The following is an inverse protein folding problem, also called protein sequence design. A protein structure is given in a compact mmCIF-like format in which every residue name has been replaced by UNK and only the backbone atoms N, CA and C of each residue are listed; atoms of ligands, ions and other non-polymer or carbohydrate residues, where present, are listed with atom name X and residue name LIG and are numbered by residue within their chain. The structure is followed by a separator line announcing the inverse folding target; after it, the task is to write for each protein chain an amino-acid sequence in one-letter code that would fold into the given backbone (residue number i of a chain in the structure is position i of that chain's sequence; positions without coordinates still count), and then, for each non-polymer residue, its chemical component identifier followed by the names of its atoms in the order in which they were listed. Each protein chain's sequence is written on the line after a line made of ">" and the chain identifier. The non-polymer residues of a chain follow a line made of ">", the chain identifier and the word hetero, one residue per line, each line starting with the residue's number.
data_IF_485676121123
#
_entry.id   IF_485676121123
#
_cell.length_a   1.000
_cell.length_b   1.000
_cell.length_c   1.000
_cell.angle_alpha   90.00
_cell.angle_beta   90.00
_cell.angle_gamma   90.00
#
_symmetry.space_group_name_H-M   'P 1'
#
loop_
_entity.id
_entity.type
_entity.pdbx_description
1 polymer ?
#
# COMPACT_ATOMS: atom_id res chain seq x y z
N UNK A 1 19.30 -2.19 1.78
CA UNK A 1 20.39 -2.77 1.15
C UNK A 1 21.66 -1.86 1.50
N UNK A 2 22.58 -2.36 1.97
CA UNK A 2 24.23 -1.27 2.55
C UNK A 2 24.87 -1.34 1.28
N UNK A 3 25.10 0.18 1.48
CA UNK A 3 26.33 0.36 0.17
C UNK A 3 27.26 -0.80 -0.50
N UNK A 4 26.91 -1.36 -1.40
CA UNK A 4 28.20 -2.24 -1.96
C UNK A 4 27.50 -3.88 -1.61
N UNK A 5 26.51 -4.09 -0.86
CA UNK A 5 25.57 -5.53 -1.11
C UNK A 5 24.99 -5.78 -2.17
N UNK A 6 24.57 -6.98 -2.37
CA UNK A 6 23.83 -7.79 -3.46
C UNK A 6 22.72 -7.26 -2.96
N UNK A 7 21.56 -6.89 -3.87
CA UNK A 7 19.88 -7.68 -4.27
C UNK A 7 19.39 -9.06 -3.76
N UNK A 8 19.81 -9.06 -2.63
CA UNK A 8 19.37 -10.70 -2.27
C UNK A 8 19.14 -10.76 -0.71
N UNK A 9 17.89 -11.78 -0.42
CA UNK A 9 17.24 -11.38 0.81
C UNK A 9 18.23 -11.65 2.07
N UNK A 10 19.06 -12.15 1.79
CA UNK A 10 20.60 -12.32 2.79
C UNK A 10 21.03 -10.82 3.43
N UNK A 11 21.18 -9.90 2.56
CA UNK A 11 21.61 -8.57 2.46
C UNK A 11 20.82 -7.83 2.92
N UNK A 12 19.20 -8.07 2.57
CA UNK A 12 18.23 -7.33 2.70
C UNK A 12 17.82 -7.34 4.68
N UNK A 13 18.01 -5.59 5.12
CA UNK A 13 17.34 -5.48 6.28
C UNK A 13 16.78 -4.47 5.90
N UNK A 14 15.92 -3.81 7.66
CA UNK A 14 14.87 -3.43 7.72
C UNK A 14 15.53 -2.11 8.76
N UNK A 15 16.18 -0.53 8.12
CA UNK A 15 16.10 -0.05 9.61
C UNK A 15 15.32 0.28 10.81
N UNK A 16 16.32 -0.06 11.76
CA UNK A 16 16.16 0.51 12.90
C UNK A 16 14.60 1.28 13.06
N UNK A 17 14.74 2.56 12.74
CA UNK A 17 13.56 3.98 13.11
C UNK A 17 12.49 2.95 12.24
N UNK A 18 12.30 2.07 11.70
CA UNK A 18 11.48 1.35 10.79
C UNK A 18 10.66 0.20 11.75
N UNK A 19 11.95 -0.68 12.28
CA UNK A 19 11.73 -1.75 12.93
C UNK A 19 11.35 -1.81 14.63
N UNK A 20 12.05 -1.03 14.92
CA UNK A 20 12.75 -1.68 16.68
C UNK A 20 12.75 -0.04 17.36
N UNK A 21 13.33 0.73 16.94
CA UNK A 21 13.04 2.18 17.33
C UNK A 21 11.51 2.89 18.21
N UNK A 22 11.84 3.27 19.24
CA UNK A 22 10.33 3.72 19.54
C UNK A 22 10.18 5.24 19.05
N UNK A 23 9.05 5.56 18.81
CA UNK A 23 8.31 6.94 18.42
C UNK A 23 7.83 8.11 19.81
N UNK A 24 8.05 8.77 19.98
CA UNK A 24 7.79 9.50 21.09
C UNK A 24 5.96 9.95 20.92
N UNK A 25 5.16 9.89 21.71
CA UNK A 25 3.99 9.93 21.57
C UNK A 25 4.00 12.03 21.76
N UNK A 26 3.63 12.31 20.95
CA UNK A 26 3.00 13.89 21.20
C UNK A 26 1.99 14.23 21.40
N UNK A 27 1.30 13.53 21.31
CA UNK A 27 -0.54 13.88 21.65
C UNK A 27 -1.06 12.36 21.43
N UNK A 28 -2.29 12.53 22.33
CA UNK A 28 -3.14 11.99 22.43
C UNK A 28 -4.36 11.76 23.18
N UNK A 29 -5.76 11.43 22.29
CA UNK A 29 -6.86 11.66 22.79
C UNK A 29 -7.36 10.34 22.72
N UNK A 30 -9.03 9.98 23.10
CA UNK A 30 -9.18 8.44 23.50
C UNK A 30 -9.25 8.05 22.04
N UNK A 31 -9.57 8.63 20.39
CA UNK A 31 -9.47 7.97 19.19
C UNK A 31 -8.48 8.79 18.25
N UNK A 32 -7.43 9.28 19.06
CA UNK A 32 -5.94 9.31 18.40
C UNK A 32 -4.81 9.56 18.80
N UNK A 33 -3.52 9.19 17.99
CA UNK A 33 -2.13 9.24 18.68
C UNK A 33 -1.81 9.74 17.62
N UNK A 34 -0.67 10.73 17.82
CA UNK A 34 0.07 11.35 17.36
C UNK A 34 1.62 10.70 17.66
N UNK A 35 2.80 10.71 16.87
CA UNK A 35 4.00 9.90 17.39
C UNK A 35 4.87 11.05 16.43
N UNK A 36 5.98 11.20 17.33
CA UNK A 36 7.21 11.60 16.29
C UNK A 36 8.08 11.02 16.47
N UNK A 37 9.38 11.65 15.39
CA UNK A 37 10.58 10.49 15.46
C UNK A 37 11.64 11.48 14.33
N UNK A 38 13.21 11.48 14.78
CA UNK A 38 13.67 12.22 14.31
C UNK A 38 15.22 10.97 13.88
N UNK A 39 15.04 10.73 12.51
CA UNK A 39 16.17 9.57 12.09
C UNK A 39 17.00 9.80 11.28
N UNK A 40 18.39 9.52 10.81
CA UNK A 40 19.24 9.83 9.52
C UNK A 40 19.32 8.44 9.13
N UNK A 41 19.21 8.64 7.45
CA UNK A 41 19.28 7.31 6.67
C UNK A 41 19.84 7.60 5.66
N UNK A 42 20.32 6.94 5.32
CA UNK A 42 21.44 6.51 3.88
C UNK A 42 21.07 5.37 3.10
N UNK A 43 20.80 5.81 1.81
CA UNK A 43 20.77 5.01 0.79
C UNK A 43 21.53 4.73 0.23
N UNK A 44 20.69 3.07 -0.65
CA UNK A 44 22.59 2.41 -1.19
C UNK A 44 23.74 3.24 -1.90
N UNK A 45 23.06 4.31 -2.60
CA UNK A 45 24.44 5.55 -3.31
C UNK A 45 24.85 5.97 -2.32
N UNK A 46 25.02 6.13 -1.07
CA UNK A 46 25.40 6.82 0.10
C UNK A 46 24.86 8.14 0.19
N UNK A 47 24.24 8.92 -0.51
CA UNK A 47 23.34 9.88 0.26
C UNK A 47 22.54 9.84 1.44
N UNK A 48 22.91 11.05 2.24
CA UNK A 48 22.57 10.98 3.61
C UNK A 48 20.89 11.89 3.84
N UNK A 49 19.91 11.15 4.88
CA UNK A 49 19.00 12.12 5.15
C UNK A 49 18.85 12.36 6.22
N UNK A 50 18.86 13.72 6.98
CA UNK A 50 18.33 13.89 8.06
C UNK A 50 16.43 14.12 7.85
N UNK A 51 16.18 13.43 8.42
CA UNK A 51 14.57 13.54 8.42
C UNK A 51 13.61 13.46 9.63
N UNK A 52 13.03 14.31 9.91
CA UNK A 52 11.76 14.49 11.33
C UNK A 52 10.67 13.41 10.36
N UNK A 53 9.77 12.41 11.22
CA UNK A 53 9.03 11.93 11.25
C UNK A 53 7.77 12.20 11.91
N UNK A 54 6.59 12.40 11.47
CA UNK A 54 5.36 12.59 12.06
C UNK A 54 4.16 12.00 11.65
N UNK A 55 3.50 10.77 12.42
CA UNK A 55 2.44 9.82 12.30
C UNK A 55 1.37 10.29 13.31
N UNK A 56 0.05 10.55 12.79
CA UNK A 56 -1.18 10.61 13.40
C UNK A 56 -2.08 9.25 13.35
N UNK A 57 -2.24 8.57 14.31
CA UNK A 57 -3.43 7.46 13.83
C UNK A 57 -4.58 8.15 14.49
N UNK A 58 -5.68 8.06 13.78
CA UNK A 58 -6.92 8.29 14.16
C UNK A 58 -8.39 7.29 13.67
N UNK A 59 -9.10 6.96 14.77
CA UNK A 59 -10.49 6.16 14.56
C UNK A 59 -11.09 6.97 14.15
N UNK A 60 -11.78 6.74 12.72
CA UNK A 60 -12.88 6.85 12.08
C UNK A 60 -14.39 6.61 12.30
N UNK A 61 -15.59 7.28 12.87
CA UNK A 61 -16.78 7.34 13.03
C UNK A 61 -17.65 6.62 11.95
N UNK A 62 -18.66 6.38 11.94
CA UNK A 62 -19.82 5.41 11.19
C UNK A 62 -19.39 6.85 9.93
N UNK A 63 -20.02 8.32 10.68
CA UNK A 63 -20.10 9.53 9.55
C UNK A 63 -19.07 10.14 9.33
N UNK A 64 -17.95 9.99 9.52
CA UNK A 64 -16.74 10.10 8.58
C UNK A 64 -16.38 9.21 7.89
N UNK A 65 -16.72 7.81 8.11
CA UNK A 65 -16.25 6.52 6.76
C UNK A 65 -17.77 6.96 5.97
N UNK A 66 -18.67 7.16 6.00
CA UNK A 66 -19.82 7.39 5.10
C UNK A 66 -19.10 8.42 3.98
N UNK A 67 -18.63 9.89 4.87
CA UNK A 67 -18.45 11.14 4.17
C UNK A 67 -16.87 10.57 3.13
N UNK A 68 -16.15 10.24 3.25
CA UNK A 68 -14.89 9.88 2.67
C UNK A 68 -15.09 8.67 1.89
N UNK A 69 -15.92 7.61 1.95
CA UNK A 69 -16.16 6.68 0.90
C UNK A 69 -17.23 7.03 -0.52
N UNK A 70 -17.90 8.21 0.10
CA UNK A 70 -18.77 8.47 -0.97
C UNK A 70 -19.74 7.50 -0.92
N UNK A 71 -21.03 7.10 0.26
CA UNK A 71 -21.28 5.63 0.45
C UNK A 71 -22.50 5.76 1.78
N UNK A 72 -23.51 5.42 1.84
CA UNK A 72 -24.16 5.31 2.84
C UNK A 72 -24.08 3.52 3.43
N UNK A 73 -24.10 3.87 4.83
CA UNK A 73 -23.65 2.70 5.29
C UNK A 73 -25.04 2.27 6.18
N UNK A 74 -25.31 0.34 5.19
CA UNK A 74 -26.32 0.25 6.11
C UNK A 74 -26.40 -0.48 7.94
N UNK A 75 -27.64 -0.01 8.04
CA UNK A 75 -27.72 -0.93 9.84
C UNK A 75 -26.39 -2.03 9.90
N UNK A 76 -26.64 -2.64 9.51
CA UNK A 76 -26.73 -4.33 9.52
C UNK A 76 -25.09 -4.36 9.68
N UNK A 77 -24.36 -2.70 9.13
CA UNK A 77 -22.68 -3.11 8.86
C UNK A 77 -21.77 -2.87 10.19
N UNK A 78 -21.12 -3.76 10.88
CA UNK A 78 -19.96 -3.46 11.83
C UNK A 78 -18.73 -2.79 11.02
N UNK A 79 -18.26 -1.86 11.62
CA UNK A 79 -16.84 -1.44 10.79
C UNK A 79 -16.39 -0.84 11.87
N UNK A 80 -14.87 -0.89 11.59
CA UNK A 80 -13.64 -0.50 11.85
C UNK A 80 -12.80 0.11 11.10
N UNK A 81 -12.59 1.67 11.37
CA UNK A 81 -12.14 2.67 10.36
C UNK A 81 -11.09 3.25 11.02
N UNK A 82 -9.44 3.39 10.34
CA UNK A 82 -9.04 4.62 10.99
C UNK A 82 -8.08 5.11 9.99
N UNK A 83 -7.56 6.11 9.51
CA UNK A 83 -6.64 6.97 9.18
C UNK A 83 -5.58 7.03 9.67
N UNK A 84 -4.14 7.19 9.09
CA UNK A 84 -3.05 7.21 9.38
C UNK A 84 -2.42 8.62 8.14
N UNK A 85 -2.22 9.34 9.29
CA UNK A 85 -1.88 10.71 8.46
C UNK A 85 -0.11 10.53 8.80
N UNK A 86 0.89 10.75 7.92
CA UNK A 86 2.25 10.20 7.74
C UNK A 86 2.95 11.59 6.96
N UNK A 87 3.86 12.20 7.62
CA UNK A 87 4.66 13.42 7.40
C UNK A 87 6.24 12.60 7.60
N UNK A 88 6.86 13.47 6.56
CA UNK A 88 8.57 13.11 6.17
C UNK A 88 9.01 14.31 6.14
N UNK A 89 9.91 14.84 7.12
CA UNK A 89 10.00 16.67 7.08
C UNK A 89 11.50 16.26 6.40
N UNK A 90 12.36 16.99 5.23
CA UNK A 90 14.31 17.20 5.62
C UNK A 90 14.12 18.38 6.58
N UNK A 91 14.82 17.76 7.79
CA UNK A 91 15.20 18.25 8.79
C UNK A 91 16.75 18.84 8.52
N UNK A 92 17.40 18.72 7.64
CA UNK A 92 18.84 18.64 7.27
C UNK A 92 18.97 19.75 6.80
N UNK A 93 20.41 20.48 6.20
CA UNK A 93 20.51 21.67 5.62
C UNK A 93 20.90 21.49 4.22
N UNK A 94 20.65 20.20 3.75
CA UNK A 94 20.55 19.91 2.19
C UNK A 94 19.38 19.48 1.61
N UNK A 95 18.87 20.26 0.59
CA UNK A 95 17.66 19.16 -0.24
C UNK A 95 18.06 18.20 -0.93
N UNK A 96 17.44 17.69 -0.95
CA UNK A 96 17.14 15.80 -1.74
C UNK A 96 17.15 15.93 -2.73
N UNK A 97 17.44 15.47 -3.45
CA UNK A 97 17.82 15.42 -5.12
C UNK A 97 17.41 14.06 -5.85
N UNK A 98 16.63 14.78 -7.37
CA UNK A 98 16.22 12.89 -7.86
C UNK A 98 17.83 12.22 -8.40
N UNK A 99 18.92 12.77 -8.49
CA UNK A 99 20.43 12.45 -8.78
C UNK A 99 21.12 11.80 -7.68
N UNK A 100 20.64 12.01 -6.38
CA UNK A 100 21.36 11.30 -5.37
C UNK A 100 20.42 10.29 -4.70
N UNK A 101 18.92 10.30 -5.39
CA UNK A 101 18.28 9.81 -4.38
C UNK A 101 17.20 10.45 -3.24
N UNK A 102 15.38 9.90 -3.40
CA UNK A 102 14.88 10.57 -3.01
C UNK A 102 14.17 9.61 -2.27
N UNK A 103 13.48 10.02 -1.11
CA UNK A 103 12.66 8.89 -0.18
C UNK A 103 10.90 8.90 -0.75
N UNK A 104 10.33 8.04 -0.34
CA UNK A 104 8.96 8.09 -0.24
C UNK A 104 7.95 7.74 1.00
N UNK A 105 6.86 8.25 1.51
CA UNK A 105 6.32 7.78 2.99
C UNK A 105 5.47 6.45 1.83
N UNK A 106 5.71 4.78 2.45
CA UNK A 106 5.01 3.37 1.74
C UNK A 106 4.41 2.91 3.43
N UNK A 107 3.08 2.55 2.88
CA UNK A 107 2.38 2.07 4.11
C UNK A 107 1.38 0.80 3.75
N UNK A 108 1.66 0.08 4.64
CA UNK A 108 1.17 -1.18 3.97
C UNK A 108 -0.13 -1.71 5.40
N UNK A 109 -1.13 -2.24 5.17
CA UNK A 109 -2.20 -2.92 6.34
C UNK A 109 -1.37 -4.74 5.67
N UNK A 110 -1.66 -5.10 6.69
CA UNK A 110 -1.10 -6.13 6.89
C UNK A 110 -2.31 -7.17 7.35
N UNK A 111 -3.30 -8.54 6.21
CA UNK A 111 -4.76 -8.58 6.79
C UNK A 111 -4.64 -10.47 7.21
N UNK A 112 -5.23 -10.90 7.99
CA UNK A 112 -5.51 -12.10 7.77
C UNK A 112 -5.88 -12.79 6.29
N UNK A 113 -5.12 -14.08 5.91
CA UNK A 113 -5.48 -14.71 4.45
C UNK A 113 -6.51 -15.78 4.81
N UNK A 114 -7.40 -16.15 4.23
CA UNK A 114 -8.49 -17.16 3.85
C UNK A 114 -8.20 -17.90 2.48
N UNK A 115 -8.45 -18.95 2.53
CA UNK A 115 -8.89 -19.93 1.31
C UNK A 115 -9.84 -19.32 0.09
N UNK A 116 -10.40 -18.30 0.90
CA UNK A 116 -11.48 -17.21 0.05
C UNK A 116 -11.48 -16.02 0.02
N UNK A 117 -9.95 -15.76 0.11
CA UNK A 117 -9.55 -14.20 0.03
C UNK A 117 -9.33 -13.68 -1.25
N UNK A 118 -10.15 -12.57 -2.04
CA UNK A 118 -9.69 -12.17 -3.34
C UNK A 118 -9.41 -10.53 -3.02
N UNK A 119 -7.78 -9.96 -3.51
CA UNK A 119 -8.17 -9.00 -3.50
C UNK A 119 -8.82 -8.47 -5.09
N UNK A 120 -9.13 -7.21 -5.05
CA UNK A 120 -9.43 -6.18 -6.49
C UNK A 120 -9.26 -5.09 -5.95
N UNK A 121 -8.69 -4.86 -7.16
CA UNK A 121 -8.16 -3.36 -7.93
C UNK A 121 -8.52 -2.39 -8.97
N UNK A 122 -9.42 -1.92 -8.61
CA UNK A 122 -10.11 -1.28 -9.80
C UNK A 122 -9.04 -0.20 -10.15
N UNK A 123 -9.09 0.45 -11.99
CA UNK A 123 -7.59 0.78 -12.46
C UNK A 123 -8.24 1.32 -13.73
N UNK A 124 -7.76 2.22 -13.56
CA UNK A 124 -8.23 3.69 -15.30
C UNK A 124 -7.92 3.07 -16.32
N UNK A 125 -8.88 2.64 -17.30
CA UNK A 125 -8.46 1.88 -18.79
C UNK A 125 -8.10 3.31 -19.28
N UNK A 126 -7.08 2.43 -20.44
CA UNK A 126 -6.87 2.99 -21.66
C UNK A 126 -5.20 2.60 -22.38
N UNK A 127 -4.88 2.84 -22.92
CA UNK A 127 -4.36 2.43 -23.93
C UNK A 127 -2.28 2.17 -23.36
N UNK A 128 -1.54 1.60 -23.09
CA UNK A 128 -0.40 1.00 -22.22
C UNK A 128 0.76 2.15 -22.59
N UNK A 129 0.56 3.04 -23.56
CA UNK A 129 2.08 3.95 -23.83
C UNK A 129 1.31 5.11 -23.63
N UNK A 130 -0.05 5.50 -22.66
CA UNK A 130 -0.18 6.59 -22.12
C UNK A 130 -0.29 5.91 -20.33
N UNK A 131 -0.61 5.19 -20.08
CA UNK A 131 -0.92 4.54 -18.65
C UNK A 131 -0.35 4.10 -18.05
N UNK A 132 0.90 3.36 -18.67
CA UNK A 132 1.53 1.97 -18.51
C UNK A 132 1.11 0.74 -18.74
N UNK A 133 1.40 -0.16 -18.60
CA UNK A 133 1.13 -1.75 -18.17
C UNK A 133 0.25 -1.82 -16.72
N UNK A 134 -1.24 -2.42 -17.69
CA UNK A 134 -2.13 -2.66 -16.79
C UNK A 134 -1.73 -2.77 -15.48
N UNK A 135 -0.68 -3.81 -14.78
CA UNK A 135 -0.37 -3.87 -13.88
C UNK A 135 1.49 -4.48 -14.01
N UNK A 136 1.94 -4.01 -13.08
CA UNK A 136 3.35 -4.55 -12.49
C UNK A 136 3.43 -5.69 -11.78
N UNK A 137 3.55 -6.87 -12.06
CA UNK A 137 3.70 -8.35 -11.63
C UNK A 137 5.45 -8.80 -11.61
N UNK A 138 5.84 -7.95 -11.91
CA UNK A 138 7.82 -8.64 -12.18
C UNK A 138 8.30 -8.49 -10.50
N UNK A 139 8.00 -8.35 -9.46
CA UNK A 139 8.85 -7.98 -8.22
C UNK A 139 9.67 -9.31 -7.50
N UNK A 140 8.54 -10.11 -7.88
CA UNK A 140 9.04 -11.37 -7.45
C UNK A 140 9.02 -12.74 -8.25
N UNK A 141 9.12 -12.37 -9.60
CA UNK A 141 8.69 -12.95 -10.47
C UNK A 141 7.24 -12.57 -11.24
N UNK A 142 6.46 -13.04 -12.79
CA UNK A 142 5.48 -13.63 -13.04
C UNK A 142 4.48 -14.37 -12.16
N UNK A 143 3.53 -13.27 -12.01
CA UNK A 143 2.39 -14.17 -11.04
C UNK A 143 1.80 -15.04 -12.07
N UNK A 144 1.08 -15.97 -11.43
CA UNK A 144 0.40 -17.03 -12.75
C UNK A 144 -1.32 -16.88 -12.74
N UNK A 145 -1.94 -17.27 -13.70
CA UNK A 145 -2.96 -16.93 -14.19
C UNK A 145 -3.96 -17.62 -13.28
N UNK A 146 -3.46 -18.49 -12.44
CA UNK A 146 -5.08 -19.15 -11.20
C UNK A 146 -4.43 -18.50 -10.20
N UNK A 147 -3.60 -17.38 -9.77
CA UNK A 147 -3.13 -16.06 -8.93
C UNK A 147 -3.45 -14.72 -9.08
N UNK A 148 -3.53 -14.47 -10.34
CA UNK A 148 -3.59 -13.04 -11.07
C UNK A 148 -4.52 -13.45 -12.08
N UNK A 149 -5.67 -12.47 -12.12
CA UNK A 149 -6.69 -12.09 -13.36
C UNK A 149 -6.64 -10.26 -13.84
N UNK A 150 -6.85 -10.39 -14.82
CA UNK A 150 -6.61 -8.97 -15.05
C UNK A 150 -8.16 -8.97 -16.20
N UNK A 151 -8.75 -7.98 -15.54
CA UNK A 151 -10.03 -7.57 -16.84
C UNK A 151 -9.48 -6.33 -16.98
N UNK A 152 -10.86 -5.61 -18.18
CA UNK A 152 -10.72 -4.40 -18.81
C UNK A 152 -10.26 -3.14 -17.92
N UNK A 153 -11.22 -3.04 -16.46
CA UNK A 153 -10.89 -2.05 -15.54
C UNK A 153 -10.76 -2.40 -14.10
N UNK A 154 -10.14 -3.52 -14.09
CA UNK A 154 -9.92 -4.50 -12.85
C UNK A 154 -8.83 -5.20 -12.87
N UNK A 155 -8.03 -5.84 -11.58
CA UNK A 155 -7.47 -6.86 -11.34
C UNK A 155 -7.93 -7.92 -10.12
N UNK A 156 -8.22 -8.71 -10.43
CA UNK A 156 -8.31 -9.72 -8.87
C UNK A 156 -7.32 -10.56 -8.75
N UNK A 157 -6.74 -10.61 -7.50
CA UNK A 157 -5.42 -11.25 -6.98
C UNK A 157 -5.47 -12.37 -5.84
N UNK A 158 -4.95 -13.42 -5.58
CA UNK A 158 -5.45 -14.49 -4.54
C UNK A 158 -4.82 -13.72 -3.26
N UNK A 159 -5.50 -13.62 -2.40
CA UNK A 159 -4.61 -13.03 -1.15
C UNK A 159 -4.96 -14.20 0.02
N UNK A 160 -4.61 -15.57 -0.66
CA UNK A 160 -4.97 -16.65 0.32
C UNK A 160 -3.45 -17.20 1.33
N UNK A 161 -2.80 -16.95 0.50
CA UNK A 161 -1.67 -16.82 1.89
C UNK A 161 -0.72 -18.23 1.31
N UNK A 162 -0.98 -19.01 0.60
CA UNK A 162 -0.40 -20.14 -0.02
C UNK A 162 0.62 -20.02 -0.92
N UNK A 163 0.76 -18.87 -1.70
CA UNK A 163 1.72 -18.62 -2.69
C UNK A 163 2.55 -16.60 -2.55
N UNK A 164 3.89 -16.61 -2.51
CA UNK A 164 4.84 -15.64 -2.71
C UNK A 164 4.21 -14.96 -4.24
N UNK A 165 3.40 -13.99 -4.34
CA UNK A 165 3.33 -12.51 -5.17
C UNK A 165 3.18 -11.23 -4.54
N UNK A 166 4.00 -10.37 -5.69
CA UNK A 166 3.66 -8.53 -5.33
C UNK A 166 3.71 -8.48 -6.59
N UNK A 167 2.25 -7.34 -6.80
CA UNK A 167 1.83 -7.08 -7.67
C UNK A 167 1.74 -5.04 -7.54
N UNK A 168 1.60 -4.37 -8.33
CA UNK A 168 2.08 -2.90 -8.32
C UNK A 168 1.07 -2.65 -9.46
N UNK A 169 -0.13 -1.39 -9.19
CA UNK A 169 -0.52 -0.57 -10.04
C UNK A 169 -0.10 0.66 -9.90
N UNK A 170 0.42 1.37 -11.21
CA UNK A 170 0.95 2.62 -11.45
C UNK A 170 0.43 3.66 -10.78
N UNK A 171 0.73 5.13 -10.70
CA UNK A 171 0.27 6.18 -10.34
C UNK A 171 -0.86 7.00 -11.30
N UNK A 172 -0.59 6.16 -12.39
CA UNK A 172 -1.44 6.78 -13.89
C UNK A 172 -3.00 5.85 -13.63
N UNK A 173 -2.50 4.61 -13.15
CA UNK A 173 -3.40 3.94 -13.72
C UNK A 173 -4.23 3.94 -12.23
N UNK A 174 -4.09 3.95 -10.20
CA UNK A 174 -4.23 4.10 -10.12
C UNK A 174 -6.16 5.18 -9.99
N UNK A 175 -6.80 4.58 -9.12
CA UNK A 175 -8.05 5.46 -8.57
C UNK A 175 -8.04 5.72 -7.54
N UNK A 176 -6.81 5.38 -6.50
CA UNK A 176 -6.81 5.98 -5.17
C UNK A 176 -7.37 4.77 -3.98
N UNK A 177 -8.02 3.70 -5.01
CA UNK A 177 -8.73 2.66 -4.04
C UNK A 177 -8.15 1.62 -3.90
N UNK A 178 -8.08 0.36 -3.08
CA UNK A 178 -7.56 -1.37 -3.48
C UNK A 178 -8.65 -1.74 -2.52
N UNK A 179 -8.84 -3.12 -2.89
CA UNK A 179 -9.86 -3.49 -1.70
C UNK A 179 -9.75 -5.20 -1.62
N UNK A 180 -10.10 -5.89 -0.66
CA UNK A 180 -10.38 -7.55 -0.77
C UNK A 180 -11.32 -7.77 0.06
N UNK A 181 -12.06 -9.13 -0.24
CA UNK A 181 -13.34 -9.58 0.00
C UNK A 181 -13.07 -11.02 0.65
N UNK A 182 -13.22 -11.40 1.86
CA UNK A 182 -12.93 -12.73 2.45
C UNK A 182 -14.35 -13.53 2.89
N UNK A 183 -14.98 -14.05 1.87
CA UNK A 183 -16.15 -14.54 1.86
C UNK A 183 -16.40 -15.71 2.62
N UNK A 184 -15.74 -16.10 3.59
CA UNK A 184 -15.31 -17.12 4.53
C UNK A 184 -15.79 -16.06 5.54
N UNK A 185 -14.71 -14.91 6.03
CA UNK A 185 -15.35 -14.14 6.71
C UNK A 185 -16.32 -13.16 6.84
N UNK A 186 -16.90 -13.25 5.82
CA UNK A 186 -17.96 -12.27 5.20
C UNK A 186 -17.20 -10.70 5.26
N UNK A 187 -15.95 -10.41 5.42
CA UNK A 187 -15.26 -9.17 5.15
C UNK A 187 -14.97 -8.13 4.11
N UNK A 188 -14.95 -7.27 4.14
CA UNK A 188 -14.64 -6.79 2.61
C UNK A 188 -13.63 -5.55 3.66
N UNK A 189 -12.69 -5.42 2.95
CA UNK A 189 -11.64 -4.58 3.33
C UNK A 189 -11.64 -3.18 2.35
N UNK A 190 -11.97 -2.24 2.47
CA UNK A 190 -11.32 -0.73 1.59
C UNK A 190 -9.78 -0.05 1.85
N UNK A 191 -9.25 -0.07 1.58
CA UNK A 191 -7.77 0.87 1.60
C UNK A 191 -7.95 2.34 0.49
N UNK A 192 -7.66 3.59 1.06
CA UNK A 192 -7.67 4.64 0.11
C UNK A 192 -6.59 5.80 0.04
N UNK A 193 -6.04 6.31 -0.42
CA UNK A 193 -4.88 7.00 -0.35
C UNK A 193 -5.12 8.34 -0.78
N UNK A 194 -4.46 9.65 -0.47
CA UNK A 194 -4.57 10.88 -0.85
C UNK A 194 -3.73 10.82 -2.43
N UNK A 195 -4.57 11.09 -3.15
CA UNK A 195 -3.85 11.01 -4.76
C UNK A 195 -3.21 12.52 -4.59
N UNK A 196 -1.96 11.91 -5.05
CA UNK A 196 -1.13 13.39 -5.07
C UNK A 196 -0.24 13.49 -6.41
N UNK A 197 -0.13 14.59 -7.07
CA UNK A 197 1.07 14.84 -7.52
C UNK A 197 2.24 14.70 -7.85
N UNK A 198 2.50 14.11 -8.56
CA UNK A 198 3.99 13.30 -8.23
C UNK A 198 5.17 14.17 -9.32
N UNK A 199 5.67 15.16 -9.79
CA UNK A 199 6.39 16.00 -10.50
C UNK A 199 7.68 14.78 -10.62
N UNK A 200 8.17 14.28 -9.72
CA UNK A 200 9.47 13.63 -9.69
C UNK A 200 8.86 12.11 -9.42
N UNK A 201 8.09 11.34 -9.80
CA UNK A 201 7.25 9.76 -9.93
C UNK A 201 7.26 9.36 -8.63
N UNK A 202 7.26 7.88 -8.80
CA UNK A 202 6.94 7.48 -7.64
C UNK A 202 8.24 6.27 -7.31
N UNK A 203 9.11 6.08 -6.06
CA UNK A 203 10.18 5.10 -5.86
C UNK A 203 9.74 4.07 -6.28
N UNK A 204 10.56 3.05 -6.83
CA UNK A 204 10.72 1.98 -7.45
C UNK A 204 11.18 1.05 -6.34
N UNK A 205 10.54 -0.14 -5.67
CA UNK A 205 10.60 -0.99 -5.34
C UNK A 205 11.09 -2.14 -5.15
N UNK A 206 11.48 -2.21 -6.58
CA UNK A 206 12.41 -3.67 -7.02
C UNK A 206 14.02 -3.91 -6.27
N UNK A 207 14.22 -4.70 -6.21
CA UNK A 207 15.52 -5.38 -5.70
C UNK A 207 16.38 -5.48 -6.94
N UNK A 208 17.17 -4.02 -7.48
CA UNK A 208 17.98 -4.00 -8.63
C UNK A 208 18.07 -2.48 -8.40
N UNK A 209 19.76 -2.02 -8.90
CA UNK A 209 19.93 -0.53 -9.26
C UNK A 209 19.20 -0.33 -10.55
N UNK A 210 18.34 0.84 -9.86
CA UNK A 210 17.21 0.92 -11.28
C UNK A 210 17.95 2.01 -12.16
N UNK A 211 17.33 1.23 -13.34
CA UNK A 211 17.64 2.91 -14.83
C UNK A 211 16.56 4.08 -14.50
N UNK A 212 15.60 3.19 -13.65
CA UNK A 212 14.09 4.46 -14.29
C UNK A 212 13.51 4.16 -12.33
N UNK A 213 14.55 4.84 -11.28
CA UNK A 213 14.30 5.03 -9.95
C UNK A 213 13.27 5.44 -9.32
N UNK A 214 12.41 6.09 -10.15
CA UNK A 214 11.18 6.71 -10.03
C UNK A 214 10.39 6.01 -10.55
N UNK A 215 9.94 5.06 -11.14
CA UNK A 215 8.62 4.41 -12.29
C UNK A 215 8.03 3.39 -11.33
N UNK A 216 8.06 4.03 -9.60
CA UNK A 216 7.33 3.23 -8.94
C UNK A 216 5.72 2.94 -9.10
N UNK A 217 4.96 1.79 -8.52
CA UNK A 217 3.29 1.81 -8.19
C UNK A 217 3.09 2.66 -6.68
N UNK A 218 1.83 3.17 -7.30
CA UNK A 218 1.21 3.70 -6.38
C UNK A 218 0.38 2.82 -4.95
N UNK A 219 -0.20 2.05 -5.61
CA UNK A 219 -0.79 0.73 -5.37
C UNK A 219 -0.25 0.03 -4.84
N UNK A 220 0.43 -1.45 -4.34
CA UNK A 220 1.36 -2.68 -4.34
C UNK A 220 -0.10 -3.31 -3.26
N UNK A 221 -0.51 -4.83 -3.74
CA UNK A 221 -0.58 -5.83 -2.71
C UNK A 221 0.36 -7.13 -2.99
N UNK A 222 0.47 -7.80 -1.88
CA UNK A 222 1.58 -8.89 -1.55
C UNK A 222 0.66 -9.78 -1.51
N UNK A 223 0.91 -11.62 -1.11
CA UNK A 223 0.78 -12.14 -0.69
C UNK A 223 1.26 -12.93 -0.57
N UNK A 224 2.05 -13.51 1.39
CA UNK A 224 2.97 -14.05 1.69
C UNK A 224 2.46 -15.61 1.61
N UNK A 225 2.87 -16.48 0.94
CA UNK A 225 2.86 -17.67 0.79
C UNK A 225 3.98 -18.70 0.36
N UNK A 226 4.35 -19.87 0.56
CA UNK A 226 5.77 -20.09 0.14
C UNK A 226 5.96 -20.01 -1.10
N UNK A 227 7.49 -19.32 -1.13
CA UNK A 227 8.39 -18.65 -1.87
C UNK A 227 8.72 -19.48 -2.74
N UNK A 228 8.90 -20.61 -2.82
CA UNK A 228 9.18 -21.73 -3.63
C UNK A 228 8.57 -22.86 -2.86
N UNK A 229 8.60 -23.97 -3.79
CA UNK A 229 8.06 -25.10 -3.48
C UNK A 229 8.66 -26.03 -2.10
N UNK A 230 7.76 -26.03 -0.84
CA UNK A 230 8.47 -26.47 -0.07
C UNK A 230 9.05 -25.64 1.18
N UNK A 231 9.03 -24.64 0.96
CA UNK A 231 9.60 -23.54 1.87
C UNK A 231 8.42 -22.75 2.58
N UNK A 232 8.82 -22.57 4.03
CA UNK A 232 7.43 -21.90 4.51
C UNK A 232 7.74 -20.65 4.40
N UNK A 233 6.44 -19.69 4.25
CA UNK A 233 6.44 -18.80 4.58
C UNK A 233 6.92 -17.72 5.54
N UNK A 234 7.14 -16.61 5.27
CA UNK A 234 7.26 -15.80 6.69
C UNK A 234 5.82 -15.92 7.80
N UNK A 235 4.78 -15.74 7.60
CA UNK A 235 3.36 -16.25 8.03
C UNK A 235 2.35 -15.64 7.02
N UNK A 236 1.30 -16.90 6.80
CA UNK A 236 0.31 -16.47 6.13
C UNK A 236 -0.16 -15.08 6.03
N UNK A 237 -0.19 -13.97 5.47
CA UNK A 237 -1.19 -13.15 5.06
C UNK A 237 -0.69 -12.32 3.74
N UNK A 238 -1.72 -11.21 3.63
CA UNK A 238 -1.66 -10.60 2.24
C UNK A 238 -1.75 -8.85 2.98
N UNK A 239 -1.33 -8.07 2.15
CA UNK A 239 -1.22 -6.94 2.01
C UNK A 239 -1.80 -6.02 1.04
N UNK A 240 -2.32 -5.08 1.76
CA UNK A 240 -3.08 -3.75 0.75
C UNK A 240 -1.82 -2.63 1.42
N UNK A 241 -1.30 -2.20 0.17
CA UNK A 241 -0.06 -1.30 0.17
C UNK A 241 -0.46 0.04 -0.66
N UNK A 242 0.04 1.17 0.22
CA UNK A 242 -0.22 2.46 -0.67
C UNK A 242 1.10 3.36 -0.38
N UNK A 243 1.46 4.12 -1.29
CA UNK A 243 3.02 4.66 -1.79
C UNK A 243 2.43 6.28 -1.73
N UNK A 244 3.70 7.16 -1.10
CA UNK A 244 3.40 8.75 -1.82
C UNK A 244 4.35 8.79 -3.18
N UNK A 245 4.03 9.97 -3.55
CA UNK A 245 5.28 10.55 -4.80
C UNK A 245 6.36 10.59 -4.22
N UNK A 246 7.88 10.64 -4.69
CA UNK A 246 9.37 10.41 -4.08
C UNK A 246 9.18 11.96 -3.76
N UNK A 247 10.00 12.23 -2.70
CA UNK A 247 9.76 13.84 -1.84
C UNK A 247 11.17 14.41 -2.34
N UNK A 248 11.17 15.41 -3.57
CA UNK A 248 12.54 16.45 -3.60
C UNK A 248 12.50 17.13 -3.01
N UNK A 249 12.48 17.14 -1.04
CA UNK A 249 12.08 18.05 -0.46
C UNK A 249 13.54 19.16 0.17
N UNK A 250 13.28 20.48 -0.11
CA UNK A 250 14.29 21.37 0.48
C UNK A 250 14.21 21.47 2.25
N UNK A 251 15.32 22.14 2.46
CA UNK A 251 15.26 22.20 4.20
C UNK A 251 14.07 22.90 4.99
N UNK A 252 13.53 22.06 5.73
CA UNK A 252 12.11 22.23 6.20
C UNK A 252 10.81 22.21 5.55
N UNK A 253 10.83 21.71 4.24
CA UNK A 253 9.63 21.17 3.26
C UNK A 253 9.62 19.67 3.94
N UNK A 254 8.32 19.66 3.89
CA UNK A 254 7.58 17.99 4.07
C UNK A 254 6.60 17.59 3.10
N UNK A 255 6.80 16.35 3.04
CA UNK A 255 5.47 15.62 2.16
C UNK A 255 4.77 15.20 3.16
N UNK A 256 3.40 14.66 2.48
CA UNK A 256 2.55 13.94 3.87
C UNK A 256 1.85 12.65 2.72
N UNK A 257 1.66 11.68 3.27
CA UNK A 257 0.78 10.74 2.80
C UNK A 257 -0.08 10.31 3.63
N UNK A 258 -1.40 10.36 3.04
CA UNK A 258 -3.11 9.55 4.11
C UNK A 258 -3.51 8.47 3.47
N UNK A 259 -3.23 7.35 4.39
CA UNK A 259 -3.76 6.48 4.46
C UNK A 259 -4.88 5.80 5.38
N UNK A 260 -5.94 5.52 4.42
CA UNK A 260 -7.19 5.08 4.90
C UNK A 260 -7.57 3.83 5.39
N UNK A 261 -7.91 3.03 5.95
CA UNK A 261 -8.31 1.37 6.04
C UNK A 261 -9.82 1.11 6.40
N UNK A 262 -10.56 0.48 6.18
CA UNK A 262 -11.92 0.06 6.19
C UNK A 262 -11.99 -1.11 6.44
N UNK A 263 -12.02 -1.59 7.66
CA UNK A 263 -12.49 -3.07 7.81
C UNK A 263 -14.20 -3.43 7.77
N UNK A 264 -15.02 -4.04 7.00
CA UNK A 264 -16.62 -3.93 6.74
C UNK A 264 -16.92 -5.31 7.19
N UNK A 265 -17.43 -5.45 7.94
CA UNK A 265 -18.34 -6.80 8.41
C UNK A 265 -19.96 -6.54 8.16
N UNK A 266 -20.25 -7.98 7.26
CA UNK A 266 -21.80 -7.76 7.20
C UNK A 266 -22.87 -8.63 6.47
N UNK A 267 -23.41 -8.83 6.29
CA UNK A 267 -24.31 -9.35 4.54
C UNK A 267 -23.56 -9.03 3.88
N UNK A 268 -23.77 -10.37 2.89
CA UNK A 268 -23.08 -10.51 1.42
C UNK A 268 -24.17 -9.70 0.77
N UNK A 269 -25.31 -9.53 0.89
CA UNK A 269 -25.73 -8.45 0.36
C UNK A 269 -25.77 -7.07 0.23
N UNK A 270 -25.52 -6.11 1.78
CA UNK A 270 -24.87 -5.28 1.95
C UNK A 270 -23.48 -4.77 1.85
N UNK A 271 -22.98 -5.95 1.51
CA UNK A 271 -21.06 -5.96 1.31
C UNK A 271 -21.32 -5.98 -0.30
N UNK A 272 -22.23 -6.40 -1.15
CA UNK A 272 -22.32 -6.43 -2.67
C UNK A 272 -22.59 -5.11 -3.13
N UNK A 273 -23.29 -4.14 -2.13
CA UNK A 273 -23.91 -2.96 -2.21
C UNK A 273 -22.08 -2.13 -2.12
N UNK A 274 -21.46 -2.26 -1.20
CA UNK A 274 -20.55 -1.50 -1.11
C UNK A 274 -19.00 -1.47 -1.97
N UNK A 275 -19.63 -3.24 -2.09
CA UNK A 275 -18.38 -3.73 -3.25
C UNK A 275 -18.42 -2.78 -4.87
N UNK A 276 -20.01 -3.00 -5.23
CA UNK A 276 -19.94 -2.56 -6.36
C UNK A 276 -19.87 -1.12 -6.68
N UNK A 277 -20.13 -0.16 -5.53
CA UNK A 277 -20.54 1.00 -5.57
C UNK A 277 -18.44 1.92 -5.65
N UNK A 278 -17.86 1.16 -4.32
CA UNK A 278 -16.18 1.38 -4.65
C UNK A 278 -14.98 0.54 -5.33
N UNK A 279 -15.56 -0.43 -5.88
CA UNK A 279 -14.70 -1.12 -6.38
C UNK A 279 -14.93 -1.50 -7.98
N UNK A 280 -16.57 -0.95 -8.12
CA UNK A 280 -17.03 -1.15 -9.43
C UNK A 280 -17.49 -2.65 -9.66
N UNK A 281 -17.24 -3.22 -8.82
CA UNK A 281 -17.03 -5.01 -8.80
C UNK A 281 -18.09 -6.03 -8.05
N UNK A 282 -18.89 -6.94 -8.32
CA UNK A 282 -19.61 -7.11 -7.41
C UNK A 282 -19.38 -8.37 -6.48
N UNK A 283 -19.51 -9.21 -5.51
CA UNK A 283 -18.78 -10.16 -4.59
C UNK A 283 -19.09 -11.44 -5.41
N UNK A 284 -20.32 -11.48 -5.95
CA UNK A 284 -20.10 -12.92 -6.93
C UNK A 284 -19.10 -12.90 -8.22
N UNK A 285 -18.64 -12.00 -8.83
CA UNK A 285 -17.56 -11.78 -9.24
C UNK A 285 -16.23 -12.15 -8.57
N UNK A 286 -16.09 -11.13 -7.52
CA UNK A 286 -14.63 -11.36 -7.11
C UNK A 286 -14.56 -13.27 -6.13
N UNK A 287 -15.89 -13.60 -5.95
CA UNK A 287 -15.93 -15.28 -5.88
C UNK A 287 -15.92 -16.28 -6.49
N UNK A 288 -15.82 -15.56 -8.02
CA UNK A 288 -15.89 -16.03 -9.47
C UNK A 288 -14.56 -15.76 -10.13
N UNK A 289 -13.67 -15.14 -9.35
CA UNK A 289 -12.72 -14.46 -10.01
C UNK A 289 -11.15 -16.05 -10.22
N UNK A 290 -11.57 -16.50 -9.45
CA UNK A 290 -10.53 -17.97 -9.37
C UNK A 290 -11.43 -19.61 -9.36
#
# INVERSE_FOLDING_TARGET
>A
FLPGTKFEFTDWRTPAVIDTEAFEIATQTESSVTFKHNAKLVNYSGAEFDLGIERTVKLLSSGEVSKLLGVELGGGLSIVAYETDNKVSNVGESAWKPETGLLSIWILGMYNPSPATTVVIPFKQGEEKKLGPRVNDSYFGKIPTDYLKIEDDRLFFRGDGTRRGKLGVSPQRSLGIAGSYDAAGQVLNIVTYNVQEAPDGFVNSMWELQKEPYMGDAINSYNDGSPEPGKPPLGPFYELETSSPAAALKPGETMRHVQRTFHIHGSEEELNKLSKDLLNTSIDDIKAAF
#
